data_IF_457405278752
#
_entry.id   IF_457405278752
#
_cell.length_a   1.000
_cell.length_b   1.000
_cell.length_c   1.000
_cell.angle_alpha   90.00
_cell.angle_beta   90.00
_cell.angle_gamma   90.00
#
_symmetry.space_group_name_H-M   'P 1'
#
loop_
_entity.id
_entity.type
_entity.pdbx_description
1 polymer ?
#
# COMPACT_ATOMS: atom_id res chain seq x y z
N UNK A 1 -37.71 -30.85 46.41
CA UNK A 1 -37.60 -31.17 44.89
C UNK A 1 -37.31 -29.27 44.00
N UNK A 2 -36.36 -28.35 44.96
CA UNK A 2 -35.98 -27.32 44.61
C UNK A 2 -34.35 -27.05 44.51
N UNK A 3 -33.64 -28.52 44.30
CA UNK A 3 -32.10 -27.77 44.43
C UNK A 3 -32.11 -28.41 43.19
N UNK A 4 -32.19 -28.83 42.34
CA UNK A 4 -31.56 -29.32 40.82
C UNK A 4 -31.82 -27.87 39.31
N UNK A 5 -32.29 -27.23 40.05
CA UNK A 5 -32.44 -26.13 38.84
C UNK A 5 -31.10 -24.99 38.78
N UNK A 6 -30.58 -24.73 39.78
CA UNK A 6 -29.56 -23.87 39.94
C UNK A 6 -28.31 -24.62 39.00
N UNK A 7 -28.13 -25.81 38.82
CA UNK A 7 -26.24 -26.04 38.34
C UNK A 7 -26.63 -26.09 36.77
N UNK A 8 -27.67 -26.17 36.14
CA UNK A 8 -27.52 -26.55 35.25
C UNK A 8 -27.71 -24.99 34.16
N UNK A 9 -27.97 -23.77 34.91
CA UNK A 9 -27.37 -22.56 34.50
C UNK A 9 -25.85 -21.87 34.33
N UNK A 10 -25.10 -22.74 35.32
CA UNK A 10 -23.83 -22.01 35.58
C UNK A 10 -22.83 -23.00 34.40
N UNK A 11 -23.10 -24.09 33.59
CA UNK A 11 -22.41 -24.46 32.89
C UNK A 11 -22.78 -24.11 31.29
N UNK A 12 -23.63 -23.42 31.03
CA UNK A 12 -24.09 -22.75 29.71
C UNK A 12 -23.23 -21.62 29.48
N UNK A 13 -22.56 -21.17 30.56
CA UNK A 13 -21.36 -19.89 30.49
C UNK A 13 -20.29 -20.00 30.19
N UNK A 14 -19.97 -21.73 30.14
CA UNK A 14 -18.41 -22.05 29.92
C UNK A 14 -17.81 -22.31 28.66
N UNK A 15 -19.14 -22.23 27.80
CA UNK A 15 -18.60 -23.13 25.83
C UNK A 15 -18.85 -21.35 25.43
N UNK A 16 -18.27 -20.45 25.71
CA UNK A 16 -18.22 -19.49 24.47
C UNK A 16 -16.45 -19.72 23.72
N UNK A 17 -16.77 -20.55 22.55
CA UNK A 17 -15.68 -20.87 21.68
C UNK A 17 -15.33 -18.75 21.98
N UNK A 18 -13.59 -19.61 22.43
CA UNK A 18 -12.51 -18.38 21.75
C UNK A 18 -12.36 -18.17 20.31
N UNK A 19 -13.86 -17.94 19.58
CA UNK A 19 -13.28 -17.88 18.36
C UNK A 19 -11.87 -16.90 17.76
N UNK A 20 -10.94 -17.67 17.47
CA UNK A 20 -9.56 -17.01 17.15
C UNK A 20 -10.19 -16.05 16.23
N UNK A 21 -10.04 -14.48 16.25
CA UNK A 21 -10.29 -13.56 15.67
C UNK A 21 -9.53 -13.98 14.18
N UNK A 22 -9.96 -14.56 13.16
CA UNK A 22 -9.43 -14.35 12.01
C UNK A 22 -8.42 -12.66 11.30
N UNK A 23 -7.03 -13.39 11.39
CA UNK A 23 -6.05 -12.36 11.23
C UNK A 23 -6.36 -11.90 9.79
N UNK A 24 -6.65 -10.24 9.76
CA UNK A 24 -6.96 -9.99 8.58
C UNK A 24 -5.64 -9.53 7.52
N UNK A 25 -5.38 -10.63 6.19
CA UNK A 25 -4.57 -10.05 5.64
C UNK A 25 -4.41 -8.62 4.35
N UNK A 26 -3.19 -8.37 5.18
CA UNK A 26 -2.43 -6.85 4.29
C UNK A 26 -1.35 -7.77 3.01
N UNK A 27 -1.89 -6.64 1.61
CA UNK A 27 -1.38 -6.50 0.82
C UNK A 27 -0.80 -5.29 0.59
N UNK A 28 0.04 -5.21 -0.37
CA UNK A 28 0.93 -4.05 -0.51
C UNK A 28 0.89 -4.07 -2.19
N UNK A 29 0.64 -2.52 -2.98
CA UNK A 29 1.22 -2.18 -3.95
C UNK A 29 1.72 -0.80 -4.11
N UNK A 30 3.21 -1.24 -4.80
CA UNK A 30 4.46 -0.14 -3.96
C UNK A 30 5.05 0.05 -5.10
N UNK A 31 6.06 1.16 -4.70
CA UNK A 31 7.17 1.85 -5.15
C UNK A 31 8.33 0.99 -4.92
N UNK A 32 9.64 1.42 -5.10
CA UNK A 32 10.72 1.67 -3.83
C UNK A 32 10.71 1.36 -2.32
N UNK A 33 10.28 2.65 -1.96
CA UNK A 33 9.32 2.44 -0.71
C UNK A 33 9.28 1.34 -0.06
N UNK A 34 8.52 0.05 -0.61
CA UNK A 34 7.84 -0.95 -0.40
C UNK A 34 8.79 -2.30 -0.87
N UNK A 35 9.58 -2.01 -1.75
CA UNK A 35 10.30 -3.31 -1.88
C UNK A 35 11.48 -3.53 -0.85
N UNK A 36 11.69 -5.28 -0.97
CA UNK A 36 12.59 -5.78 0.15
C UNK A 36 12.60 -7.18 -0.46
N UNK A 37 14.61 -7.54 -1.15
CA UNK A 37 14.78 -8.77 -1.68
C UNK A 37 14.17 -9.97 -1.28
N UNK A 38 13.34 -10.82 -2.34
CA UNK A 38 12.98 -12.04 -1.65
C UNK A 38 11.57 -12.24 -0.95
N UNK A 39 10.96 -10.57 -1.24
CA UNK A 39 9.44 -10.81 -0.35
C UNK A 39 8.56 -9.93 -1.53
N UNK A 40 9.21 -9.61 -2.74
CA UNK A 40 8.72 -9.08 -3.64
C UNK A 40 8.65 -9.91 -4.91
N UNK A 41 7.97 -9.71 -6.02
CA UNK A 41 7.85 -10.89 -6.86
C UNK A 41 9.24 -11.23 -8.04
N UNK A 42 9.73 -12.24 -8.07
CA UNK A 42 10.76 -12.39 -8.63
C UNK A 42 11.44 -11.40 -10.00
N UNK A 43 11.85 -11.12 -10.10
CA UNK A 43 12.60 -10.06 -11.16
C UNK A 43 12.03 -8.94 -11.07
N UNK A 44 11.57 -8.18 -10.12
CA UNK A 44 10.70 -7.22 -10.11
C UNK A 44 12.60 -6.13 -9.39
N UNK A 45 12.38 -4.98 -9.98
CA UNK A 45 13.50 -4.43 -9.52
C UNK A 45 13.22 -4.06 -7.87
N UNK A 46 14.56 -4.17 -7.17
CA UNK A 46 14.35 -3.78 -5.85
C UNK A 46 15.07 -2.90 -5.63
N UNK A 47 14.76 -1.82 -3.98
CA UNK A 47 15.63 -0.71 -3.79
C UNK A 47 16.47 -1.36 -2.22
N UNK A 48 15.57 -1.94 -1.49
CA UNK A 48 16.39 -2.26 -0.47
C UNK A 48 16.46 -3.92 -0.35
N UNK A 49 17.97 -3.83 -0.20
CA UNK A 49 18.29 -5.56 0.09
C UNK A 49 18.95 -6.26 1.28
N UNK A 50 19.85 -7.11 1.70
CA UNK A 50 20.64 -7.52 2.76
C UNK A 50 22.31 -6.80 2.32
N UNK A 51 22.04 -6.67 1.11
CA UNK A 51 23.57 -6.49 0.56
C UNK A 51 23.54 -5.12 0.00
N UNK A 52 22.70 -4.25 0.01
CA UNK A 52 22.58 -2.73 -0.36
C UNK A 52 23.44 -1.95 0.81
N UNK A 53 24.23 -1.31 -0.36
CA UNK A 53 25.60 -0.66 0.42
C UNK A 53 24.83 0.49 1.43
N UNK A 54 25.86 0.37 2.84
CA UNK A 54 25.11 1.50 3.53
C UNK A 54 25.38 3.12 3.59
N UNK A 55 25.96 3.32 2.49
CA UNK A 55 25.63 4.70 1.69
C UNK A 55 24.68 5.19 1.08
N UNK A 56 23.99 3.77 0.46
CA UNK A 56 22.76 3.93 -0.40
C UNK A 56 21.43 4.26 0.82
N UNK A 57 21.36 2.90 1.41
CA UNK A 57 20.76 3.24 2.83
C UNK A 57 21.05 1.98 3.83
N UNK A 58 20.64 2.92 5.14
CA UNK A 58 21.23 1.96 6.45
C UNK A 58 19.57 1.06 6.85
N UNK A 59 18.75 0.68 6.02
CA UNK A 59 17.60 -0.43 5.71
C UNK A 59 18.12 -1.19 5.20
N UNK A 60 18.78 -2.46 5.55
CA UNK A 60 19.12 -3.96 5.27
C UNK A 60 18.52 -5.00 5.80
N UNK A 61 17.38 -4.96 6.43
CA UNK A 61 16.71 -6.13 6.79
C UNK A 61 15.32 -6.09 6.73
N UNK A 62 14.39 -7.11 6.60
CA UNK A 62 12.99 -7.02 6.02
C UNK A 62 12.76 -6.63 7.34
N UNK A 63 12.63 -7.14 8.57
CA UNK A 63 12.09 -6.60 9.79
C UNK A 63 11.95 -5.11 9.59
N UNK A 64 12.91 -4.14 9.12
CA UNK A 64 13.26 -2.63 9.10
C UNK A 64 12.04 -2.32 8.24
N UNK A 65 11.17 -2.73 6.96
CA UNK A 65 10.26 -1.77 6.43
C UNK A 65 9.31 -1.73 7.05
N UNK A 66 8.56 -0.09 6.54
CA UNK A 66 7.57 -0.02 7.27
C UNK A 66 5.79 -1.15 7.15
N UNK A 67 5.87 -2.12 5.94
CA UNK A 67 5.21 -2.67 5.96
C UNK A 67 5.15 -4.13 6.63
N UNK A 68 6.25 -4.64 6.88
CA UNK A 68 6.43 -5.72 7.83
C UNK A 68 5.75 -5.04 9.23
N UNK A 69 6.26 -3.66 9.77
CA UNK A 69 5.95 -3.28 11.13
C UNK A 69 4.90 -3.16 11.53
N UNK A 70 3.96 -2.50 10.05
CA UNK A 70 2.43 -2.77 10.16
C UNK A 70 1.92 -4.31 10.26
N UNK A 71 2.30 -5.02 9.26
CA UNK A 71 2.11 -6.51 9.71
C UNK A 71 2.06 -7.30 10.91
N UNK A 72 3.54 -7.00 11.40
CA UNK A 72 3.97 -7.40 12.67
C UNK A 72 3.23 -6.73 13.80
N UNK A 73 3.07 -5.18 14.11
CA UNK A 73 2.41 -4.93 15.29
C UNK A 73 0.96 -4.48 15.10
N UNK A 74 0.71 -4.79 14.05
CA UNK A 74 -1.27 -4.83 13.79
C UNK A 74 -1.73 -6.01 13.94
N UNK A 75 -0.95 -6.90 14.19
CA UNK A 75 -1.24 -8.45 14.21
C UNK A 75 -1.75 -8.98 12.90
N UNK A 76 -1.12 -8.56 11.70
CA UNK A 76 -1.94 -9.02 10.13
C UNK A 76 -1.28 -10.48 9.91
N UNK A 77 -2.22 -10.82 8.72
CA UNK A 77 -1.47 -12.00 8.06
C UNK A 77 -0.61 -10.99 6.87
N UNK A 78 0.12 -11.52 6.56
CA UNK A 78 1.26 -11.03 5.30
C UNK A 78 0.53 -11.64 4.38
N UNK A 79 -0.13 -10.55 3.08
CA UNK A 79 -0.47 -11.15 1.91
C UNK A 79 0.47 -10.75 0.67
N UNK A 80 0.36 -10.75 -0.53
CA UNK A 80 1.48 -10.27 -1.67
C UNK A 80 1.94 -8.72 -1.29
N UNK A 81 3.12 -8.58 -1.63
CA UNK A 81 3.95 -7.44 -1.59
C UNK A 81 4.28 -7.45 -3.12
N UNK A 82 3.08 -6.47 -3.56
CA UNK A 82 3.45 -6.48 -5.25
C UNK A 82 4.05 -4.84 -5.53
N UNK A 83 5.25 -4.88 -4.87
CA UNK A 83 5.95 -3.55 -5.20
C UNK A 83 7.29 -3.74 -6.02
N UNK A 84 7.64 -2.57 -6.70
CA UNK A 84 8.65 -2.56 -8.11
C UNK A 84 9.10 -1.31 -7.98
N UNK A 85 10.66 -1.20 -7.74
CA UNK A 85 11.44 -0.35 -7.49
C UNK A 85 11.20 0.63 -8.69
N UNK A 86 10.90 2.12 -8.78
CA UNK A 86 10.89 3.20 -9.89
C UNK A 86 9.82 3.27 -10.72
N UNK A 87 8.43 2.35 -10.18
CA UNK A 87 7.32 2.19 -10.56
C UNK A 87 6.77 3.16 -11.00
N UNK A 88 5.64 3.71 -11.64
CA UNK A 88 4.88 5.11 -11.22
C UNK A 88 3.78 4.94 -11.31
N UNK A 89 2.37 5.47 -11.05
CA UNK A 89 1.27 5.20 -11.33
C UNK A 89 0.84 4.95 -12.76
N UNK A 90 0.85 6.17 -13.66
CA UNK A 90 1.07 5.74 -15.33
C UNK A 90 2.07 5.14 -15.51
N UNK A 91 1.69 5.04 -16.93
CA UNK A 91 2.28 4.17 -18.43
C UNK A 91 3.89 4.93 -18.48
N UNK A 92 3.98 6.37 -18.06
CA UNK A 92 5.14 7.01 -18.47
C UNK A 92 6.39 7.10 -17.34
N UNK A 93 7.19 6.50 -17.25
CA UNK A 93 8.19 6.65 -16.60
C UNK A 93 9.27 7.78 -16.46
N UNK A 94 10.38 7.70 -16.29
CA UNK A 94 11.70 8.68 -16.13
C UNK A 94 12.20 8.62 -17.91
N UNK A 95 12.17 9.57 -18.00
CA UNK A 95 12.62 10.45 -19.29
C UNK A 95 11.47 10.25 -20.68
N UNK A 96 10.31 10.01 -19.96
CA UNK A 96 9.16 9.81 -20.92
C UNK A 96 9.04 8.67 -21.44
N UNK A 97 9.93 7.13 -20.60
CA UNK A 97 10.00 5.55 -21.37
C UNK A 97 8.56 5.29 -20.68
N UNK A 98 8.22 3.88 -21.49
CA UNK A 98 6.82 3.15 -21.21
C UNK A 98 7.26 2.26 -20.19
N UNK A 99 6.63 2.34 -19.05
CA UNK A 99 6.58 1.58 -17.85
C UNK A 99 5.28 1.02 -17.89
N UNK A 100 4.28 0.39 -19.05
CA UNK A 100 3.56 -0.60 -19.12
C UNK A 100 3.84 -1.92 -18.02
N UNK A 101 5.27 -2.07 -18.56
CA UNK A 101 5.33 -3.66 -17.54
C UNK A 101 5.35 -3.72 -16.56
N UNK A 102 5.40 -2.61 -15.59
CA UNK A 102 5.75 -1.96 -14.63
C UNK A 102 4.93 -1.10 -13.82
N UNK A 103 4.25 -0.39 -14.22
CA UNK A 103 3.55 0.41 -13.73
C UNK A 103 2.11 0.02 -12.44
N UNK A 104 1.51 0.74 -11.86
CA UNK A 104 0.96 0.17 -10.66
C UNK A 104 -0.39 0.06 -11.16
N UNK A 105 -0.97 0.50 -12.52
CA UNK A 105 -2.26 -0.21 -13.55
C UNK A 105 -2.47 -1.59 -13.58
N UNK A 106 -0.95 -1.77 -13.88
CA UNK A 106 -0.52 -3.22 -14.67
C UNK A 106 -0.63 -4.04 -13.43
N UNK A 107 -0.23 -3.75 -12.55
CA UNK A 107 -0.12 -4.63 -11.11
C UNK A 107 -1.25 -4.69 -10.13
N UNK A 108 -2.11 -4.06 -10.60
CA UNK A 108 -3.42 -3.59 -9.66
C UNK A 108 -3.88 -5.37 -9.12
N UNK A 109 -4.12 -6.18 -10.02
CA UNK A 109 -5.10 -6.89 -9.94
C UNK A 109 -4.18 -8.83 -9.67
N UNK A 110 -2.72 -7.96 -8.93
CA UNK A 110 -1.69 -9.13 -8.72
C UNK A 110 -1.89 -9.31 -7.49
N UNK A 111 -2.90 -8.53 -6.62
CA UNK A 111 -2.18 -8.39 -4.85
C UNK A 111 -2.87 -9.83 -3.82
N UNK A 112 -3.31 -10.91 -5.01
CA UNK A 112 -4.10 -12.53 -4.18
C UNK A 112 -5.28 -11.81 -3.72
N UNK A 113 -5.20 -12.27 -2.65
CA UNK A 113 -6.88 -12.52 -1.27
C UNK A 113 -6.64 -11.60 -0.35
N UNK A 114 -6.67 -10.42 -0.52
CA UNK A 114 -6.53 -9.22 0.85
C UNK A 114 -7.44 -9.10 1.48
N UNK A 115 -7.72 -8.56 2.44
CA UNK A 115 -8.49 -8.19 3.31
C UNK A 115 -8.90 -6.18 3.41
N UNK A 116 -7.38 -6.10 3.39
CA UNK A 116 -6.46 -5.24 3.04
C UNK A 116 -5.72 -4.59 2.17
N UNK A 117 -5.79 -3.87 1.85
CA UNK A 117 -4.86 -2.90 0.61
C UNK A 117 -4.57 -1.53 0.58
N UNK A 118 -2.87 -1.55 0.84
CA UNK A 118 -2.02 -0.60 0.96
C UNK A 118 -1.55 -0.24 -0.10
N UNK A 119 -1.41 0.54 -1.09
CA UNK A 119 -1.29 1.63 -2.02
C UNK A 119 -0.19 2.82 -1.47
N UNK A 120 1.01 2.64 -2.01
CA UNK A 120 2.26 3.46 -1.58
C UNK A 120 2.74 3.81 -2.63
N UNK A 121 2.16 4.77 -3.46
CA UNK A 121 2.82 5.28 -4.77
C UNK A 121 2.59 6.85 -5.22
N UNK A 122 3.09 7.12 -6.24
CA UNK A 122 2.49 8.94 -6.84
C UNK A 122 4.22 9.38 -6.70
N UNK A 123 5.01 8.65 -5.90
CA UNK A 123 6.47 9.20 -5.70
C UNK A 123 7.13 9.53 -7.04
N UNK A 124 7.11 8.28 -7.99
CA UNK A 124 7.79 8.54 -9.01
C UNK A 124 7.41 9.00 -10.24
N UNK A 125 5.78 9.21 -10.07
CA UNK A 125 4.94 10.22 -11.23
C UNK A 125 5.61 11.49 -10.58
N UNK A 126 5.88 11.74 -9.53
CA UNK A 126 6.31 12.99 -9.09
C UNK A 126 7.43 13.32 -9.82
N UNK A 127 8.20 12.67 -9.36
CA UNK A 127 10.08 12.67 -9.50
C UNK A 127 10.35 12.16 -11.11
N UNK A 128 9.85 11.65 -12.14
CA UNK A 128 9.44 10.89 -13.53
C UNK A 128 8.75 12.92 -14.23
N UNK A 129 8.51 13.83 -13.29
CA UNK A 129 7.66 14.75 -14.17
C UNK A 129 6.89 14.02 -15.04
N UNK A 130 6.09 12.87 -14.80
CA UNK A 130 4.91 12.06 -15.64
C UNK A 130 3.75 13.64 -16.03
N UNK A 131 3.15 13.33 -16.98
CA UNK A 131 2.21 14.20 -17.84
C UNK A 131 0.88 14.03 -16.70
N UNK A 132 0.16 14.93 -16.18
CA UNK A 132 -1.15 15.28 -15.14
C UNK A 132 -2.44 14.81 -16.07
N UNK A 133 -2.21 15.10 -16.91
CA UNK A 133 -4.03 15.34 -17.63
C UNK A 133 -4.66 15.35 -17.28
N UNK A 134 -6.02 15.11 -17.65
CA UNK A 134 -7.36 15.66 -17.27
C UNK A 134 -7.69 14.52 -16.48
N UNK A 135 -8.85 15.23 -15.23
CA UNK A 135 -9.62 14.11 -14.28
C UNK A 135 -10.56 13.27 -15.44
N UNK A 136 -10.36 12.44 -15.35
CA UNK A 136 -10.90 11.24 -16.29
C UNK A 136 -11.60 10.22 -15.30
N UNK A 137 -12.90 9.77 -15.05
CA UNK A 137 -13.09 8.59 -14.17
C UNK A 137 -13.83 7.54 -15.21
N UNK A 138 -14.14 7.29 -16.39
CA UNK A 138 -14.29 6.71 -16.92
C UNK A 138 -14.07 6.47 -18.35
N UNK A 139 -14.39 5.93 -19.18
CA UNK A 139 -14.24 5.45 -20.73
C UNK A 139 -12.69 5.84 -21.48
N UNK A 140 -11.91 5.33 -20.34
CA UNK A 140 -10.22 5.44 -20.85
C UNK A 140 -9.80 4.58 -21.99
N UNK A 141 -9.10 5.56 -22.57
CA UNK A 141 -8.31 4.75 -23.66
C UNK A 141 -6.74 4.26 -23.13
N UNK A 142 -6.19 3.68 -23.94
CA UNK A 142 -4.85 3.37 -23.54
C UNK A 142 -4.26 4.82 -23.61
N UNK A 143 -3.80 5.59 -24.31
CA UNK A 143 -3.68 6.83 -24.41
C UNK A 143 -3.32 7.65 -23.06
N UNK A 144 -4.72 7.38 -22.62
CA UNK A 144 -5.16 8.67 -21.40
C UNK A 144 -4.19 7.67 -20.28
N UNK A 145 -3.62 6.11 -20.33
CA UNK A 145 -3.19 6.25 -18.96
C UNK A 145 -1.44 6.31 -18.80
N UNK A 146 -1.08 7.21 -20.21
CA UNK A 146 0.61 7.26 -19.98
C UNK A 146 0.33 8.67 -19.37
N UNK A 147 -0.45 9.31 -18.81
CA UNK A 147 -0.69 10.24 -17.10
C UNK A 147 -1.57 10.37 -16.41
N UNK A 148 -1.02 10.79 -15.52
CA UNK A 148 -0.89 10.45 -14.00
C UNK A 148 -2.27 10.71 -13.65
N UNK A 149 -3.23 11.67 -13.86
CA UNK A 149 -5.33 11.77 -13.13
C UNK A 149 -5.61 10.60 -14.06
N UNK A 150 -6.02 10.07 -15.54
CA UNK A 150 -6.10 9.10 -15.55
C UNK A 150 -5.92 7.70 -14.91
N UNK A 151 -4.67 7.41 -15.20
CA UNK A 151 -4.25 6.21 -14.88
C UNK A 151 -4.14 6.04 -13.25
N UNK A 152 -4.43 7.25 -12.32
CA UNK A 152 -4.93 6.99 -11.23
C UNK A 152 -6.23 6.73 -11.30
N UNK A 153 -7.09 7.38 -11.26
CA UNK A 153 -8.88 6.81 -11.28
C UNK A 153 -8.83 5.68 -12.38
N UNK A 154 -8.10 5.15 -13.23
CA UNK A 154 -8.18 3.89 -13.48
C UNK A 154 -7.64 2.75 -12.59
N UNK A 155 -6.65 2.94 -11.80
CA UNK A 155 -6.52 2.38 -10.93
C UNK A 155 -6.91 1.83 -9.44
N UNK A 156 -7.79 2.89 -9.23
CA UNK A 156 -8.15 2.87 -7.92
C UNK A 156 -10.08 2.02 -8.31
N UNK A 157 -10.21 2.28 -9.68
CA UNK A 157 -11.46 1.42 -10.43
C UNK A 157 -11.79 0.60 -10.54
N UNK A 158 -10.53 -0.22 -11.09
CA UNK A 158 -9.86 -1.61 -11.08
C UNK A 158 -9.89 -2.38 -9.87
N UNK A 159 -9.01 -1.78 -8.65
CA UNK A 159 -8.95 -2.16 -7.41
C UNK A 159 -10.48 -2.22 -6.64
N UNK A 160 -11.41 -1.21 -6.69
CA UNK A 160 -12.74 -1.29 -6.54
C UNK A 160 -13.86 -2.37 -6.87
N UNK A 161 -13.17 -3.12 -8.58
CA UNK A 161 -13.91 -3.85 -9.13
C UNK A 161 -13.67 -5.31 -9.17
N UNK A 162 -11.86 -5.59 -8.51
CA UNK A 162 -11.55 -6.46 -8.30
C UNK A 162 -11.12 -7.41 -7.36
N UNK A 163 -11.65 -6.51 -6.32
CA UNK A 163 -11.48 -6.75 -4.93
C UNK A 163 -12.69 -5.80 -3.98
N UNK A 164 -13.87 -6.17 -4.46
CA UNK A 164 -15.19 -5.76 -3.59
C UNK A 164 -14.92 -6.27 -2.26
N UNK A 165 -15.27 -5.35 -1.26
CA UNK A 165 -15.13 -5.20 -0.26
C UNK A 165 -14.08 -5.45 0.82
N UNK A 166 -12.78 -4.85 -0.26
CA UNK A 166 -11.50 -4.85 0.18
C UNK A 166 -11.43 -3.33 0.96
N UNK A 167 -11.24 -3.04 2.30
CA UNK A 167 -10.20 -2.24 2.74
C UNK A 167 -9.27 -1.29 1.64
N UNK A 168 -8.97 -0.19 1.32
CA UNK A 168 -8.32 0.16 0.64
C UNK A 168 -7.60 2.05 1.31
N UNK A 169 -6.20 1.80 1.74
CA UNK A 169 -5.81 3.38 1.81
C UNK A 169 -4.60 3.37 0.79
N UNK A 170 -5.02 4.52 0.47
CA UNK A 170 -3.36 5.23 0.05
C UNK A 170 -2.56 6.11 0.75
N UNK A 171 -1.62 5.21 0.85
CA UNK A 171 -0.37 6.41 1.42
C UNK A 171 0.32 7.12 0.49
N UNK A 172 0.19 8.25 0.97
CA UNK A 172 0.63 9.39 0.02
C UNK A 172 1.92 10.06 0.90
N UNK A 173 3.11 9.72 0.16
CA UNK A 173 4.72 10.19 0.35
C UNK A 173 4.75 12.16 0.55
N UNK A 174 5.36 12.37 1.70
CA UNK A 174 5.46 14.41 1.71
C UNK A 174 6.23 14.33 0.38
N UNK A 175 6.40 15.88 0.56
CA UNK A 175 7.52 16.45 -0.01
C UNK A 175 7.38 16.58 -1.65
N UNK A 176 5.96 16.05 -1.69
CA UNK A 176 5.38 15.85 -3.38
C UNK A 176 4.93 17.17 -3.62
N UNK A 177 5.10 17.57 -4.84
CA UNK A 177 4.54 18.70 -5.76
C UNK A 177 3.22 19.13 -5.32
N UNK A 178 2.02 20.37 -4.98
CA UNK A 178 1.01 20.45 -4.39
C UNK A 178 -0.07 19.92 -5.51
N UNK A 179 0.02 19.56 -6.85
CA UNK A 179 -0.31 19.51 -7.75
C UNK A 179 -0.96 18.15 -7.87
N UNK A 180 0.38 17.49 -7.62
CA UNK A 180 0.19 15.69 -7.43
C UNK A 180 -0.89 15.42 -5.90
N UNK A 181 -0.39 16.23 -4.89
CA UNK A 181 -1.02 15.82 -3.71
C UNK A 181 -2.54 16.19 -3.39
N UNK A 182 -2.70 17.20 -4.35
CA UNK A 182 -4.53 17.40 -4.55
C UNK A 182 -5.17 16.59 -5.81
N UNK A 183 -4.00 16.21 -6.56
CA UNK A 183 -4.49 15.11 -7.65
C UNK A 183 -5.28 13.84 -7.03
N UNK A 184 -4.21 13.18 -5.93
CA UNK A 184 -4.54 12.42 -5.00
C UNK A 184 -5.43 12.48 -4.35
N UNK A 185 -5.25 13.48 -3.29
CA UNK A 185 -6.67 13.73 -2.49
C UNK A 185 -7.75 13.83 -3.36
N UNK A 186 -8.01 14.49 -4.56
CA UNK A 186 -9.13 14.60 -4.97
C UNK A 186 -9.50 13.13 -5.55
N UNK A 187 -8.81 12.49 -6.22
CA UNK A 187 -9.39 11.23 -6.92
C UNK A 187 -9.30 10.53 -5.71
N UNK A 188 -8.88 9.75 -4.97
CA UNK A 188 -8.88 8.86 -3.47
C UNK A 188 -10.34 9.26 -2.99
N UNK A 189 -10.68 10.65 -2.86
CA UNK A 189 -12.19 11.21 -2.34
C UNK A 189 -13.12 10.75 -3.55
N UNK A 190 -13.24 10.64 -4.38
CA UNK A 190 -14.23 10.32 -5.57
C UNK A 190 -14.45 8.77 -5.12
N UNK A 191 -13.04 8.07 -5.11
CA UNK A 191 -13.59 6.07 -5.05
C UNK A 191 -13.81 5.98 -3.61
N UNK A 192 -14.03 6.51 -2.63
CA UNK A 192 -14.02 6.56 -1.07
C UNK A 192 -12.68 5.92 -0.53
N UNK A 193 -11.37 5.83 -1.15
CA UNK A 193 -9.91 5.87 -0.18
C UNK A 193 -9.68 6.82 0.61
N UNK A 194 -9.42 6.17 1.80
CA UNK A 194 -8.55 7.17 2.40
C UNK A 194 -7.33 7.41 2.28
N UNK A 195 -7.17 8.65 2.27
CA UNK A 195 -5.22 9.21 2.00
C UNK A 195 -4.54 9.62 3.81
N UNK A 196 -3.73 8.65 3.90
CA UNK A 196 -2.75 8.74 4.54
C UNK A 196 -1.18 9.65 3.95
N UNK A 197 -1.59 11.11 4.69
CA UNK A 197 -0.50 11.79 4.44
C UNK A 197 0.79 11.66 4.73
N UNK A 198 1.55 11.30 4.71
CA UNK A 198 3.08 10.85 5.32
C UNK A 198 3.53 12.32 5.76
N UNK A 199 3.99 12.27 6.96
CA UNK A 199 4.86 14.01 7.53
C UNK A 199 6.01 13.39 8.18
N UNK A 200 7.17 14.45 8.39
CA UNK A 200 8.39 13.61 8.59
C UNK A 200 8.71 12.72 8.87
N UNK A 201 8.92 12.29 7.42
CA UNK A 201 9.46 10.92 7.47
C UNK A 201 11.32 11.21 6.58
N UNK A 202 12.08 10.29 7.52
CA UNK A 202 13.57 10.90 7.54
C UNK A 202 14.11 9.69 6.74
N UNK A 203 14.95 10.31 6.06
CA UNK A 203 15.30 10.25 4.34
C UNK A 203 16.47 10.33 4.12
N UNK A 204 17.08 9.30 3.16
CA UNK A 204 18.31 8.83 2.77
C UNK A 204 18.40 8.74 1.22
N UNK A 205 18.98 9.99 0.46
CA UNK A 205 19.12 9.41 -1.18
C UNK A 205 17.44 9.51 -1.50
N UNK A 206 16.81 10.61 -0.97
CA UNK A 206 15.06 10.37 -1.56
C UNK A 206 14.22 9.46 -0.71
N UNK A 207 14.42 8.42 -0.18
CA UNK A 207 14.45 6.81 0.60
C UNK A 207 14.27 7.06 1.76
N UNK A 208 13.26 6.44 2.76
CA UNK A 208 13.01 6.02 3.84
C UNK A 208 13.93 5.77 4.61
N UNK A 209 14.92 5.98 5.64
CA UNK A 209 15.77 5.09 7.01
C UNK A 209 15.18 4.63 7.85
N UNK A 210 15.65 3.71 8.63
CA UNK A 210 15.09 2.70 8.98
C UNK A 210 13.96 3.63 10.49
N UNK A 211 14.28 4.86 10.39
CA UNK A 211 13.56 5.77 11.53
C UNK A 211 12.69 6.71 10.42
N UNK A 212 12.87 6.37 9.04
CA UNK A 212 11.58 6.77 8.26
C UNK A 212 10.55 5.69 8.07
N UNK A 213 11.09 4.58 7.73
CA UNK A 213 10.40 3.24 7.87
C UNK A 213 9.12 3.10 9.05
N UNK A 214 9.85 3.19 10.21
CA UNK A 214 9.19 3.31 11.19
C UNK A 214 8.02 4.34 11.72
N UNK A 215 8.93 5.62 11.18
CA UNK A 215 7.37 6.32 11.17
C UNK A 215 6.16 6.34 10.17
N UNK A 216 6.54 5.65 9.07
CA UNK A 216 5.54 5.49 8.40
C UNK A 216 4.60 4.54 8.66
N UNK A 217 5.35 3.00 9.51
CA UNK A 217 4.26 2.39 10.06
C UNK A 217 3.47 2.69 10.95
N UNK A 218 4.26 4.02 11.89
CA UNK A 218 3.10 4.22 13.05
C UNK A 218 2.33 5.07 12.76
N UNK A 219 2.74 5.75 11.39
CA UNK A 219 1.44 6.79 11.04
C UNK A 219 0.11 5.61 9.88
N UNK A 220 0.89 4.71 9.64
CA UNK A 220 -0.18 3.84 8.78
C UNK A 220 -1.21 3.26 10.23
N UNK A 221 -0.52 2.48 10.96
CA UNK A 221 -1.53 1.61 12.15
C UNK A 221 -2.44 3.02 12.55
N UNK A 222 -1.92 4.10 13.23
CA UNK A 222 -2.77 4.67 13.88
C UNK A 222 -4.23 4.94 13.02
N UNK A 223 -3.91 4.55 11.69
CA UNK A 223 -5.64 4.64 10.92
C UNK A 223 -6.25 3.36 10.41
N UNK A 224 -5.36 2.29 10.16
CA UNK A 224 -5.91 1.29 10.09
C UNK A 224 -6.21 0.62 11.15
N UNK A 225 -5.87 0.30 12.21
CA UNK A 225 -5.84 0.07 13.31
C UNK A 225 -6.95 0.45 14.56
N UNK A 226 -8.27 -0.11 14.03
CA UNK A 226 -9.49 0.41 14.89
C UNK A 226 -9.78 -0.30 16.02
#
# INVERSE_FOLDING_TARGET
MKRLSVIVCLFMFALMPLLAQVKQTVAVLGDSYSTFEGFIPKGYATWYSPTTPAKTTDVNKVEQTWWWQVIKEGGYKMGNINSYSGATICNTGYNDADYTDRSFITRSSLLGNPDIILICGATNDNWADAPLGNYQYSGWKRADLYSFRPAMAKLLSDIRQHYPNVEVYFILNSELKDVINESVKKICNKYQVPVIALHDIDKKNGHPTIKGMKSIADQVLKVIKK
#
